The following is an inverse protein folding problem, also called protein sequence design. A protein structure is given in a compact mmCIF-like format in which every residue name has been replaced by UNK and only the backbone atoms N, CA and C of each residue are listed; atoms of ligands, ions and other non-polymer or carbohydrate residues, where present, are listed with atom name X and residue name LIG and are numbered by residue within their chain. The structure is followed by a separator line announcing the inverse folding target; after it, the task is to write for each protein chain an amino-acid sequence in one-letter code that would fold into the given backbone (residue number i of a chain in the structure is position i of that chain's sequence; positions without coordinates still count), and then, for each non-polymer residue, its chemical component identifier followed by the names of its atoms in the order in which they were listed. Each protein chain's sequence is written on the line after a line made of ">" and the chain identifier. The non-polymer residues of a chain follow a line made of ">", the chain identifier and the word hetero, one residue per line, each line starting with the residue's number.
data_IF_940966651803
#
_entry.id   IF_940966651803
#
_cell.length_a   1.000
_cell.length_b   1.000
_cell.length_c   1.000
_cell.angle_alpha   90.00
_cell.angle_beta   90.00
_cell.angle_gamma   90.00
#
_symmetry.space_group_name_H-M   'P 1'
#
loop_
_entity.id
_entity.type
_entity.pdbx_description
1 polymer ?
#
# COMPACT_ATOMS: atom_id res chain seq x y z
N UNK A 1 -18.23 19.16 1.81
CA UNK A 1 -16.74 18.31 3.40
C UNK A 1 -17.65 17.53 4.00
N UNK A 2 -18.50 17.43 4.74
CA UNK A 2 -19.13 16.49 5.32
C UNK A 2 -19.66 15.00 4.28
N UNK A 3 -20.37 15.74 3.45
CA UNK A 3 -20.66 14.20 2.16
C UNK A 3 -19.51 13.73 1.62
N UNK A 4 -18.33 13.99 1.81
CA UNK A 4 -17.06 13.35 1.16
C UNK A 4 -16.82 12.47 2.12
N UNK A 5 -16.87 13.04 3.36
CA UNK A 5 -16.72 11.90 5.16
C UNK A 5 -17.51 10.84 5.03
N UNK A 6 -18.75 11.00 4.68
CA UNK A 6 -19.91 10.05 4.37
C UNK A 6 -19.99 9.18 3.43
N UNK A 7 -18.99 9.16 2.56
CA UNK A 7 -18.77 8.13 1.71
C UNK A 7 -17.57 7.37 1.91
N UNK A 8 -17.13 7.36 2.91
CA UNK A 8 -16.16 5.90 3.26
C UNK A 8 -15.72 6.30 4.50
N UNK A 9 -16.14 5.27 5.65
CA UNK A 9 -15.38 5.59 7.08
C UNK A 9 -14.13 6.07 7.37
N UNK A 10 -12.95 5.60 6.10
CA UNK A 10 -11.69 6.18 6.10
C UNK A 10 -11.67 7.61 5.58
N UNK A 11 -12.51 8.05 5.20
CA UNK A 11 -12.24 9.74 4.71
C UNK A 11 -12.65 10.57 5.58
N UNK A 12 -12.93 10.11 6.92
CA UNK A 12 -12.84 11.20 8.65
C UNK A 12 -10.99 11.08 8.62
N UNK A 13 -10.11 10.51 8.33
CA UNK A 13 -8.28 10.66 8.16
C UNK A 13 -7.98 11.80 7.21
N UNK A 14 -8.79 12.08 6.21
CA UNK A 14 -8.60 13.59 5.39
C UNK A 14 -8.21 14.46 5.94
N UNK A 15 -7.01 14.88 6.07
CA UNK A 15 -5.79 16.09 6.21
C UNK A 15 -6.61 16.90 4.92
N UNK A 16 -5.87 18.49 5.01
CA UNK A 16 -6.39 19.78 4.40
C UNK A 16 -6.19 19.20 2.77
N UNK A 17 -4.97 18.45 2.60
CA UNK A 17 -4.73 18.25 0.93
C UNK A 17 -5.32 17.21 0.50
N UNK A 18 -5.93 16.32 1.27
CA UNK A 18 -6.97 15.43 0.78
C UNK A 18 -8.08 15.74 0.46
N UNK A 19 -8.44 16.43 1.41
CA UNK A 19 -9.83 17.30 1.57
C UNK A 19 -9.84 18.16 0.53
N UNK A 20 -8.96 18.77 -0.02
CA UNK A 20 -9.23 19.84 -0.73
C UNK A 20 -9.37 19.48 -2.42
N UNK A 21 -8.31 17.73 -2.38
CA UNK A 21 -8.40 17.48 -3.92
C UNK A 21 -9.77 16.82 -4.35
N UNK A 22 -10.20 15.74 -2.81
CA UNK A 22 -11.77 15.47 -3.40
C UNK A 22 -12.53 16.25 -3.31
N UNK A 23 -12.65 17.68 -3.20
CA UNK A 23 -13.33 18.82 -3.48
C UNK A 23 -13.54 19.00 -4.78
N UNK A 24 -12.12 19.30 -5.72
CA UNK A 24 -12.02 19.32 -6.89
C UNK A 24 -12.72 18.43 -7.44
N UNK A 25 -12.46 17.36 -7.50
CA UNK A 25 -12.51 15.84 -8.22
C UNK A 25 -14.31 15.70 -7.77
N UNK A 26 -14.72 16.38 -7.11
CA UNK A 26 -16.16 15.96 -6.90
C UNK A 26 -17.46 16.92 -7.66
N UNK A 27 -16.60 18.28 -7.38
CA UNK A 27 -17.25 19.63 -8.14
C UNK A 27 -15.72 20.21 -8.88
N UNK A 28 -16.46 19.75 -9.87
CA UNK A 28 -14.72 19.94 -10.82
C UNK A 28 -15.02 21.78 -11.68
N UNK A 29 -16.55 22.02 -11.59
CA UNK A 29 -16.68 23.22 -12.19
C UNK A 29 -17.02 24.13 -11.42
N UNK A 30 -16.97 23.57 -9.87
CA UNK A 30 -17.33 24.92 -8.57
C UNK A 30 -15.53 25.88 -8.10
N UNK A 31 -16.21 26.52 -7.71
CA UNK A 31 -15.23 27.93 -6.73
C UNK A 31 -14.87 27.10 -5.84
N UNK A 32 -13.79 26.41 -6.03
CA UNK A 32 -13.03 25.53 -4.60
C UNK A 32 -12.45 26.37 -4.04
N UNK A 33 -11.98 26.69 -3.21
CA UNK A 33 -11.20 27.94 -2.26
C UNK A 33 -9.89 27.62 -1.94
N UNK A 34 -9.14 28.39 -2.16
CA UNK A 34 -8.09 27.73 -1.61
C UNK A 34 -7.69 26.41 -0.19
N UNK A 35 -6.64 25.88 -0.63
CA UNK A 35 -6.38 24.68 0.63
C UNK A 35 -6.09 25.14 1.67
N UNK A 36 -5.81 26.25 2.29
CA UNK A 36 -5.22 27.23 3.79
C UNK A 36 -7.23 27.31 3.94
N UNK A 37 -8.23 27.78 3.05
CA UNK A 37 -9.48 28.28 3.19
C UNK A 37 -10.38 26.91 3.63
N UNK A 38 -10.06 26.32 2.69
CA UNK A 38 -10.87 24.76 3.53
C UNK A 38 -10.03 23.80 4.61
N UNK A 39 -8.44 24.21 4.77
CA UNK A 39 -8.04 24.03 6.43
C UNK A 39 -9.22 24.60 7.48
N UNK A 40 -9.05 26.06 7.39
CA UNK A 40 -9.46 26.93 8.29
C UNK A 40 -11.05 26.66 8.50
N UNK A 41 -12.09 26.13 7.39
CA UNK A 41 -13.00 25.55 7.63
C UNK A 41 -13.43 24.34 8.01
N UNK A 42 -12.43 23.41 7.69
CA UNK A 42 -12.59 22.23 8.45
C UNK A 42 -11.78 22.07 9.94
N UNK A 43 -11.60 23.30 10.45
CA UNK A 43 -11.30 23.61 11.80
C UNK A 43 -12.59 24.34 12.23
N UNK A 44 -13.09 24.70 12.19
CA UNK A 44 -14.32 25.27 11.96
C UNK A 44 -15.26 24.69 12.36
N UNK A 45 -15.46 23.65 11.60
CA UNK A 45 -16.65 22.58 11.62
C UNK A 45 -16.28 21.29 12.69
N UNK A 46 -15.86 21.13 13.06
CA UNK A 46 -14.77 20.05 13.79
C UNK A 46 -14.48 18.99 13.09
N UNK A 47 -13.73 19.10 12.12
CA UNK A 47 -13.61 17.59 11.14
C UNK A 47 -12.04 17.71 10.49
N UNK A 48 -11.07 18.58 11.14
CA UNK A 48 -9.73 17.98 10.91
C UNK A 48 -9.43 17.14 11.96
N UNK A 49 -8.41 16.23 11.16
CA UNK A 49 -7.38 14.95 11.83
C UNK A 49 -5.99 15.18 12.13
N UNK A 50 -5.91 14.54 13.32
CA UNK A 50 -4.68 14.67 13.60
C UNK A 50 -4.16 13.23 13.65
N UNK A 51 -2.92 12.94 13.03
CA UNK A 51 -2.32 11.84 12.86
C UNK A 51 -1.73 10.88 14.27
N UNK A 52 -1.98 10.03 14.13
CA UNK A 52 -1.25 9.53 15.56
C UNK A 52 0.31 8.64 15.07
N UNK A 53 1.93 8.81 16.02
CA UNK A 53 2.19 7.81 15.34
C UNK A 53 2.92 7.09 16.30
N UNK A 54 2.80 5.68 15.99
CA UNK A 54 3.55 4.74 16.76
C UNK A 54 4.43 3.78 15.93
N UNK A 55 5.44 3.90 16.42
CA UNK A 55 7.10 3.05 15.65
C UNK A 55 6.80 1.26 16.19
N UNK A 56 7.17 0.82 15.31
CA UNK A 56 7.41 -0.71 15.47
C UNK A 56 8.16 -1.49 13.92
N UNK A 57 9.35 -1.66 14.20
CA UNK A 57 9.52 -3.02 13.17
C UNK A 57 9.55 -4.07 13.29
N UNK A 58 8.97 -5.18 13.00
CA UNK A 58 8.64 -6.48 13.34
C UNK A 58 9.91 -7.29 12.58
N UNK A 59 10.65 -7.61 11.58
CA UNK A 59 11.15 -8.58 10.87
C UNK A 59 13.11 -8.09 11.33
N UNK A 60 13.17 -10.15 11.66
CA UNK A 60 14.93 -10.08 11.67
C UNK A 60 15.41 -10.52 10.43
N UNK A 61 16.71 -9.69 10.17
CA UNK A 61 17.47 -10.87 9.14
C UNK A 61 17.84 -12.23 9.18
N UNK A 62 18.12 -12.51 8.27
CA UNK A 62 19.01 -13.97 8.27
C UNK A 62 20.37 -13.85 7.53
N UNK A 63 21.65 -13.97 8.48
CA UNK A 63 23.04 -13.65 7.74
C UNK A 63 23.36 -14.18 6.91
N UNK A 64 22.90 -15.38 6.81
CA UNK A 64 23.46 -16.50 6.07
C UNK A 64 22.71 -17.08 4.57
N UNK A 65 21.45 -16.20 4.59
CA UNK A 65 20.81 -16.80 3.10
C UNK A 65 21.57 -15.86 2.09
N UNK A 66 21.41 -16.60 0.74
CA UNK A 66 21.68 -16.03 -0.89
C UNK A 66 20.80 -14.83 -0.79
N UNK A 67 21.79 -14.05 -1.49
CA UNK A 67 20.81 -12.56 -1.83
C UNK A 67 20.71 -12.63 -2.97
N UNK A 68 19.87 -11.35 -3.16
CA UNK A 68 19.68 -10.95 -4.57
C UNK A 68 20.08 -9.12 -4.36
N UNK A 69 20.63 -8.72 -5.23
CA UNK A 69 20.97 -7.53 -5.63
C UNK A 69 20.10 -6.63 -5.27
N UNK A 70 20.36 -5.14 -4.79
CA UNK A 70 19.37 -3.84 -4.54
C UNK A 70 19.78 -3.24 -6.06
N UNK A 71 18.85 -3.57 -6.74
CA UNK A 71 18.21 -2.76 -7.93
C UNK A 71 18.08 -1.32 -8.02
N UNK A 72 16.81 -1.11 -7.05
CA UNK A 72 15.96 -0.01 -6.85
C UNK A 72 16.98 1.06 -6.17
N UNK A 73 18.12 1.23 -5.72
CA UNK A 73 18.94 1.67 -4.65
C UNK A 73 18.53 3.08 -4.21
N UNK A 74 17.31 2.96 -3.62
CA UNK A 74 16.35 3.85 -2.93
C UNK A 74 15.57 4.65 -4.29
N UNK A 75 15.60 4.31 -5.70
CA UNK A 75 15.01 4.81 -6.47
C UNK A 75 13.67 3.96 -6.93
N UNK A 76 12.66 4.59 -5.76
CA UNK A 76 11.16 4.44 -5.98
C UNK A 76 10.48 5.01 -6.93
N UNK A 77 11.27 5.68 -7.72
CA UNK A 77 10.45 6.53 -9.19
C UNK A 77 10.05 5.27 -9.89
N UNK A 78 8.98 5.11 -10.86
CA UNK A 78 8.25 4.14 -11.48
C UNK A 78 7.94 5.51 -12.84
N UNK A 79 8.17 4.81 -14.25
CA UNK A 79 7.45 6.00 -15.56
C UNK A 79 6.24 5.52 -16.02
N UNK A 80 6.20 4.01 -15.67
CA UNK A 80 4.85 2.89 -16.29
C UNK A 80 4.62 1.97 -14.99
N UNK A 81 2.87 1.76 -14.94
CA UNK A 81 2.55 0.83 -14.41
C UNK A 81 3.34 -0.60 -14.06
N UNK A 82 3.26 -1.24 -12.99
CA UNK A 82 4.11 -2.57 -13.25
C UNK A 82 5.67 -2.92 -13.11
N UNK A 83 6.27 -1.77 -13.25
CA UNK A 83 7.81 -1.78 -13.32
C UNK A 83 8.77 -2.25 -12.08
N UNK A 84 8.47 -0.92 -11.55
CA UNK A 84 9.04 -1.23 -9.95
C UNK A 84 8.00 -1.76 -8.98
N UNK A 85 8.10 -2.26 -8.41
CA UNK A 85 7.00 -2.42 -6.94
C UNK A 85 8.09 -3.13 -5.87
N UNK A 86 7.31 -2.65 -4.91
CA UNK A 86 7.71 -3.48 -3.21
C UNK A 86 6.86 -4.18 -2.33
N UNK A 87 7.48 -4.97 -1.71
CA UNK A 87 6.49 -6.17 -0.75
C UNK A 87 7.27 -6.09 0.65
N UNK A 88 6.43 -6.43 1.63
CA UNK A 88 6.71 -6.24 2.78
C UNK A 88 5.72 -7.03 3.45
N UNK A 89 6.13 -7.38 4.95
CA UNK A 89 4.95 -8.06 5.45
C UNK A 89 4.81 -7.27 7.19
N UNK A 90 3.48 -6.87 7.87
CA UNK A 90 3.24 -6.32 8.38
C UNK A 90 2.60 -7.21 9.60
N UNK A 91 2.70 -6.82 10.91
CA UNK A 91 1.52 -8.29 11.72
C UNK A 91 0.19 -7.27 12.57
N UNK A 92 -0.61 -7.53 12.80
CA UNK A 92 -1.65 -7.26 13.70
C UNK A 92 -1.92 -8.08 14.93
N UNK A 93 -1.67 -7.68 16.24
CA UNK A 93 -2.66 -8.24 16.89
C UNK A 93 -3.84 -9.20 16.69
N UNK A 94 -4.75 -9.87 17.14
CA UNK A 94 -6.16 -10.64 17.08
C UNK A 94 -6.38 -11.26 18.04
N UNK A 95 -7.85 -10.98 18.51
CA UNK A 95 -8.58 -11.83 19.28
C UNK A 95 -7.77 -13.17 19.49
N UNK A 96 -7.74 -14.39 18.38
CA UNK A 96 -7.02 -15.02 18.55
C UNK A 96 -5.93 -15.60 18.14
N UNK A 97 -5.19 -14.56 17.81
CA UNK A 97 -3.98 -14.59 17.71
C UNK A 97 -3.02 -13.52 17.08
N UNK A 98 -2.50 -13.81 15.63
CA UNK A 98 -1.83 -12.59 15.39
C UNK A 98 -2.04 -13.00 13.75
N UNK A 99 -2.49 -11.68 13.04
CA UNK A 99 -2.87 -11.67 11.47
C UNK A 99 -1.61 -11.08 10.56
N UNK A 100 -0.76 -11.87 10.05
CA UNK A 100 0.03 -11.44 8.89
C UNK A 100 -0.38 -10.71 7.90
N UNK A 101 -0.26 -9.58 6.91
CA UNK A 101 -0.25 -9.51 6.19
C UNK A 101 0.94 -8.89 5.32
N UNK A 102 0.52 -9.66 4.06
CA UNK A 102 1.47 -9.60 2.81
C UNK A 102 1.16 -9.34 2.32
N UNK A 103 1.32 -7.77 1.11
CA UNK A 103 1.27 -6.86 0.14
C UNK A 103 2.63 -6.86 -1.40
N UNK A 104 2.08 -6.86 -2.16
CA UNK A 104 2.83 -5.69 -3.05
C UNK A 104 2.30 -4.76 -3.88
N UNK A 105 3.06 -3.73 -3.63
CA UNK A 105 2.97 -2.30 -3.95
C UNK A 105 3.39 -1.74 -5.44
N UNK A 106 2.68 -1.40 -6.35
CA UNK A 106 3.28 -0.80 -7.43
C UNK A 106 3.82 0.95 -7.08
N UNK A 107 4.94 0.69 -7.59
CA UNK A 107 5.47 1.84 -7.13
C UNK A 107 5.27 3.49 -8.15
N UNK A 108 4.64 2.71 -8.98
CA UNK A 108 4.10 4.33 -9.97
C UNK A 108 2.93 4.76 -9.67
N UNK A 109 1.81 4.19 -8.93
CA UNK A 109 0.50 4.78 -8.65
C UNK A 109 -0.19 4.35 -7.20
N UNK A 110 0.93 3.84 -6.18
CA UNK A 110 0.53 2.55 -5.28
C UNK A 110 -0.14 1.81 -4.80
N UNK A 111 -0.91 1.56 -6.31
CA UNK A 111 -2.04 0.12 -6.42
C UNK A 111 -1.56 -0.82 -5.49
N UNK A 112 -2.44 -1.31 -4.70
CA UNK A 112 -1.57 -2.73 -4.11
C UNK A 112 -2.23 -3.89 -5.04
N UNK A 113 -1.27 -4.56 -5.60
CA UNK A 113 -1.56 -5.70 -6.48
C UNK A 113 -1.16 -6.60 -6.49
N UNK A 114 -0.96 -7.23 -5.37
CA UNK A 114 -1.35 -8.48 -4.63
C UNK A 114 -1.31 -8.60 -3.10
N UNK A 115 -2.19 -8.84 -2.52
CA UNK A 115 -2.47 -9.30 -0.79
C UNK A 115 -2.82 -10.54 -0.28
N UNK A 116 -2.49 -11.02 0.49
CA UNK A 116 -2.28 -12.31 1.11
C UNK A 116 -2.52 -11.89 2.58
N UNK A 117 -2.70 -13.43 3.48
CA UNK A 117 -3.55 -12.99 4.97
C UNK A 117 -3.26 -14.27 5.77
N UNK A 118 -2.50 -14.37 6.81
CA UNK A 118 -2.18 -15.90 7.34
C UNK A 118 -2.25 -15.25 8.85
N UNK A 119 -2.28 -16.47 9.72
CA UNK A 119 -1.95 -16.54 10.81
C UNK A 119 -0.61 -16.89 11.11
N UNK A 120 0.57 -17.28 10.33
CA UNK A 120 1.52 -17.59 10.29
C UNK A 120 2.57 -16.69 9.30
N UNK A 121 4.09 -16.42 9.66
CA UNK A 121 4.98 -15.63 8.73
C UNK A 121 5.96 -16.28 7.88
N UNK A 122 5.10 -17.29 7.30
CA UNK A 122 6.20 -18.40 6.44
C UNK A 122 6.39 -18.12 4.88
N UNK A 123 7.45 -18.27 4.35
CA UNK A 123 7.68 -17.86 2.91
C UNK A 123 6.08 -18.56 2.52
N UNK A 124 5.51 -19.44 2.56
CA UNK A 124 4.33 -19.27 1.63
C UNK A 124 2.99 -18.26 1.88
N UNK A 125 3.05 -17.73 2.91
CA UNK A 125 2.43 -16.06 2.90
C UNK A 125 3.08 -15.48 1.57
N UNK A 126 4.37 -15.04 1.59
CA UNK A 126 4.67 -14.37 0.07
C UNK A 126 4.67 -14.95 -1.45
N UNK A 127 4.76 -16.46 -1.19
CA UNK A 127 4.66 -16.78 -2.55
C UNK A 127 2.63 -16.49 -2.87
N UNK A 128 1.97 -17.29 -1.68
CA UNK A 128 0.61 -17.05 -2.28
C UNK A 128 0.60 -15.22 -2.33
N UNK A 129 0.80 -13.99 -1.95
CA UNK A 129 1.13 -12.32 -2.50
C UNK A 129 1.58 -12.64 -4.20
N UNK A 130 2.51 -13.26 -3.98
CA UNK A 130 3.07 -13.38 -5.24
C UNK A 130 2.20 -13.65 -6.52
N UNK A 131 1.36 -15.01 -6.57
CA UNK A 131 0.53 -15.70 -7.37
C UNK A 131 -0.42 -14.76 -7.64
N UNK A 132 -1.19 -14.01 -6.28
CA UNK A 132 -2.59 -13.39 -6.21
C UNK A 132 -2.16 -12.16 -7.74
N UNK A 133 -0.91 -11.38 -7.78
CA UNK A 133 -0.73 -10.61 -7.87
C UNK A 133 -0.21 -10.99 -9.27
N UNK A 134 0.53 -11.52 -9.85
CA UNK A 134 0.42 -12.37 -10.81
C UNK A 134 -0.98 -12.34 -12.03
N UNK A 135 -1.60 -12.99 -11.18
CA UNK A 135 -3.45 -13.66 -11.29
C UNK A 135 -3.78 -12.37 -11.60
N UNK A 136 -3.85 -11.35 -11.19
CA UNK A 136 -4.79 -9.93 -11.47
C UNK A 136 -3.62 -9.14 -11.79
N UNK A 137 -2.66 -8.95 -12.46
CA UNK A 137 -2.04 -8.28 -13.16
C UNK A 137 -0.89 -8.97 -13.91
N UNK A 138 -0.78 -10.27 -14.92
CA UNK A 138 -0.02 -10.39 -15.77
C UNK A 138 1.38 -10.01 -16.41
N UNK A 139 0.87 -8.61 -16.71
CA UNK A 139 1.57 -7.86 -16.99
C UNK A 139 3.18 -7.38 -16.21
N UNK A 140 2.69 -8.11 -14.89
CA UNK A 140 4.25 -7.95 -13.70
C UNK A 140 5.28 -8.88 -15.04
N UNK A 141 5.63 -9.74 -15.43
CA UNK A 141 6.76 -10.75 -15.94
C UNK A 141 7.83 -9.38 -16.36
N UNK A 142 8.81 -9.53 -15.94
CA UNK A 142 9.72 -8.43 -15.97
C UNK A 142 9.50 -7.44 -14.86
N UNK A 143 8.57 -7.03 -14.49
CA UNK A 143 8.61 -6.34 -13.02
C UNK A 143 9.73 -6.40 -12.02
N UNK A 144 10.60 -5.42 -11.15
CA UNK A 144 11.80 -5.40 -10.52
C UNK A 144 10.23 -5.53 -9.00
N UNK A 145 10.65 -6.80 -7.97
CA UNK A 145 9.85 -6.33 -7.03
C UNK A 145 11.41 -6.42 -5.77
N UNK A 146 10.72 -5.11 -4.89
CA UNK A 146 12.16 -4.92 -3.96
C UNK A 146 11.29 -5.31 -2.54
N UNK A 147 12.46 -6.38 -1.57
CA UNK A 147 12.00 -6.53 -0.24
C UNK A 147 13.27 -6.21 0.58
N UNK A 148 12.89 -6.44 1.83
CA UNK A 148 13.54 -6.61 3.05
C UNK A 148 14.36 -8.01 2.81
N UNK A 149 15.61 -8.28 3.49
CA UNK A 149 15.73 -9.65 3.61
C UNK A 149 15.76 -10.23 4.81
N UNK A 150 14.19 -10.33 4.51
CA UNK A 150 13.56 -11.18 5.81
C UNK A 150 13.78 -12.83 4.84
N UNK A 151 13.93 -13.97 6.10
CA UNK A 151 13.50 -14.90 5.66
C UNK A 151 12.53 -15.44 4.69
N UNK A 152 11.42 -15.11 4.74
CA UNK A 152 10.59 -15.16 3.94
C UNK A 152 10.82 -14.97 1.88
N UNK A 153 11.78 -13.75 2.08
CA UNK A 153 12.19 -13.53 1.00
C UNK A 153 13.47 -13.95 0.29
N UNK A 154 14.14 -14.70 0.87
CA UNK A 154 15.40 -15.35 0.53
C UNK A 154 15.26 -16.77 0.85
N UNK A 155 13.91 -17.75 0.84
CA UNK A 155 13.46 -18.96 0.48
C UNK A 155 13.28 -19.17 -0.38
N UNK A 156 13.94 -20.40 -0.97
CA UNK A 156 13.82 -21.08 -2.10
C UNK A 156 12.24 -21.42 -2.84
N UNK A 157 11.55 -21.43 -2.16
CA UNK A 157 10.33 -21.75 -2.22
C UNK A 157 9.61 -19.78 -2.94
N UNK A 158 9.94 -18.88 -2.48
CA UNK A 158 9.85 -17.13 -2.85
C UNK A 158 10.48 -16.69 -4.40
N UNK A 159 11.82 -17.73 -4.39
CA UNK A 159 12.81 -17.36 -5.63
C UNK A 159 11.98 -17.99 -6.62
N UNK A 160 11.55 -19.42 -6.47
CA UNK A 160 11.05 -20.22 -7.63
C UNK A 160 9.80 -19.77 -8.41
N UNK A 161 8.85 -19.11 -7.30
CA UNK A 161 7.26 -18.25 -7.53
C UNK A 161 7.79 -17.19 -8.61
N UNK A 162 8.96 -16.24 -8.20
CA UNK A 162 9.08 -14.94 -8.96
C UNK A 162 10.03 -15.60 -10.26
N UNK A 163 10.75 -16.56 -9.85
CA UNK A 163 11.51 -17.13 -11.15
C UNK A 163 10.32 -17.91 -12.49
N UNK A 164 9.19 -18.60 -11.81
CA UNK A 164 7.90 -18.86 -12.52
C UNK A 164 7.16 -18.08 -13.20
N UNK A 165 6.89 -17.36 -12.60
CA UNK A 165 5.61 -15.75 -13.37
C UNK A 165 7.11 -14.71 -14.10
N UNK A 166 8.33 -14.78 -14.47
CA UNK A 166 9.37 -13.92 -14.94
C UNK A 166 9.70 -12.86 -14.16
N UNK A 167 9.32 -12.84 -13.15
CA UNK A 167 9.34 -11.85 -11.90
C UNK A 167 11.18 -11.57 -11.62
N UNK A 168 11.82 -10.30 -11.25
CA UNK A 168 13.26 -9.65 -11.12
C UNK A 168 13.14 -9.69 -9.71
N UNK A 169 14.04 -10.37 -8.68
CA UNK A 169 14.23 -9.70 -7.29
C UNK A 169 15.07 -8.90 -7.07
N UNK A 170 14.48 -7.99 -6.52
CA UNK A 170 15.82 -6.79 -5.91
C UNK A 170 15.40 -6.96 -4.06
N UNK A 171 16.53 -6.87 -3.48
CA UNK A 171 16.88 -6.81 -2.04
C UNK A 171 17.47 -5.67 -1.53
N UNK A 172 17.31 -5.06 -0.39
CA UNK A 172 18.16 -4.23 0.08
C UNK A 172 19.19 -4.26 0.48
N UNK A 173 20.21 -3.83 0.55
CA UNK A 173 21.55 -3.31 0.58
C UNK A 173 22.16 -4.07 1.76
N UNK A 174 23.26 -5.10 1.67
CA UNK A 174 24.20 -5.14 3.33
C UNK A 174 24.61 -3.91 3.78
N UNK A 175 23.91 -4.15 5.03
CA UNK A 175 23.67 -3.25 6.19
C UNK A 175 22.67 -2.08 6.33
N UNK A 176 21.70 -2.25 5.58
CA UNK A 176 20.26 -1.59 4.93
C UNK A 176 19.95 -1.06 6.13
N UNK A 177 20.17 0.13 6.74
CA UNK A 177 19.24 1.27 6.94
C UNK A 177 17.48 0.82 6.93
N UNK A 178 16.84 0.76 7.46
CA UNK A 178 15.47 0.90 7.72
C UNK A 178 14.62 1.59 6.31
N UNK A 179 15.51 2.71 6.16
CA UNK A 179 15.12 3.39 4.72
C UNK A 179 14.89 2.80 3.53
N UNK A 180 15.53 1.41 3.25
CA UNK A 180 15.77 1.06 1.99
C UNK A 180 14.29 0.29 1.55
N UNK A 181 13.09 0.25 2.88
CA UNK A 181 11.61 -0.27 2.08
C UNK A 181 10.76 0.60 2.62
N UNK A 182 11.24 2.13 2.75
CA UNK A 182 10.46 3.07 3.76
C UNK A 182 9.26 3.44 2.74
N UNK A 183 8.93 3.12 1.42
CA UNK A 183 7.47 2.94 0.68
C UNK A 183 6.53 2.14 1.30
N UNK A 184 7.18 0.71 1.67
CA UNK A 184 6.30 -0.18 2.39
C UNK A 184 5.79 -0.16 3.71
N UNK A 185 6.58 0.46 4.40
CA UNK A 185 6.43 1.04 5.92
C UNK A 185 5.59 2.60 6.31
N UNK A 186 5.66 2.97 5.12
CA UNK A 186 4.69 4.20 4.62
C UNK A 186 3.23 3.98 4.64
N UNK A 187 3.31 2.70 3.44
CA UNK A 187 1.99 2.12 3.37
C UNK A 187 1.21 2.03 4.56
N UNK A 188 2.18 1.03 4.96
CA UNK A 188 1.78 0.19 6.28
C UNK A 188 0.76 0.88 7.69
N UNK A 189 2.16 2.22 7.60
CA UNK A 189 1.53 3.44 8.59
C UNK A 189 0.14 3.82 8.22
N UNK A 190 -0.19 4.12 6.92
CA UNK A 190 -1.35 4.67 6.58
C UNK A 190 -2.68 3.76 6.88
N UNK A 191 -2.57 2.64 6.24
CA UNK A 191 -3.52 1.75 6.36
C UNK A 191 -3.56 1.61 7.94
N UNK A 192 -2.77 1.28 8.66
CA UNK A 192 -2.88 1.24 10.62
C UNK A 192 -3.97 2.61 11.23
N UNK A 193 -3.36 3.85 10.56
CA UNK A 193 -3.87 5.03 10.82
C UNK A 193 -5.40 5.12 10.15
N UNK A 194 -5.69 4.51 8.70
CA UNK A 194 -7.13 5.21 8.28
C UNK A 194 -8.03 4.21 8.67
N UNK A 195 -7.58 2.95 9.07
CA UNK A 195 -8.41 1.14 8.89
C UNK A 195 -8.21 1.06 10.64
N UNK A 196 -7.26 1.11 11.08
CA UNK A 196 -7.15 0.17 12.97
C UNK A 196 -7.01 1.22 13.68
N UNK A 197 -6.47 2.30 14.06
CA UNK A 197 -6.29 3.64 14.90
C UNK A 197 -7.51 4.12 15.16
N UNK A 198 -7.82 4.01 16.50
CA UNK A 198 -8.89 5.38 17.18
C UNK A 198 -10.50 4.20 16.47
N UNK A 199 -10.42 3.11 15.74
CA UNK A 199 -11.56 2.45 15.12
C UNK A 199 -12.11 1.14 15.98
N UNK A 200 -11.11 0.39 15.92
CA UNK A 200 -10.64 -1.07 16.80
C UNK A 200 -9.78 -1.12 17.79
N UNK A 201 -10.24 -2.02 18.19
CA UNK A 201 -9.10 -2.66 19.35
C UNK A 201 -8.98 -4.13 18.75
N UNK A 202 -7.59 -4.38 18.00
CA UNK A 202 -7.83 -5.11 17.38
C UNK A 202 -7.80 -6.24 18.08
N UNK A 203 -7.34 -6.34 19.26
CA UNK A 203 -7.59 -7.98 20.26
C UNK A 203 -9.13 -8.53 20.82
N UNK A 204 -9.86 -7.57 20.09
CA UNK A 204 -11.17 -7.81 20.17
C UNK A 204 -11.75 -8.06 18.83
N UNK A 205 -11.12 -8.45 17.81
CA UNK A 205 -11.47 -9.11 16.22
C UNK A 205 -10.44 -10.00 16.45
N UNK A 206 -11.09 -11.00 15.82
CA UNK A 206 -10.83 -12.46 15.11
C UNK A 206 -10.22 -12.35 13.71
N UNK A 207 -8.83 -13.15 13.41
CA UNK A 207 -8.09 -13.14 12.20
C UNK A 207 -8.80 -12.80 11.18
N UNK A 208 -10.36 -13.77 11.19
CA UNK A 208 -11.75 -13.74 10.13
C UNK A 208 -11.99 -12.33 9.85
N UNK A 209 -12.24 -11.27 10.58
CA UNK A 209 -12.94 -10.32 10.84
C UNK A 209 -12.02 -9.02 10.40
N UNK A 210 -10.51 -9.49 11.36
CA UNK A 210 -9.65 -8.17 10.17
C UNK A 210 -9.19 -8.92 8.70
N UNK A 211 -9.17 -9.88 8.48
CA UNK A 211 -9.19 -10.29 7.38
C UNK A 211 -9.58 -9.23 6.40
N UNK A 212 -11.17 -9.57 6.27
CA UNK A 212 -12.19 -8.99 6.04
C UNK A 212 -12.03 -7.38 5.83
N UNK A 213 -11.66 -6.72 7.06
CA UNK A 213 -11.70 -5.24 7.21
C UNK A 213 -10.51 -5.11 6.33
N UNK A 214 -8.99 -5.82 6.33
CA UNK A 214 -7.96 -5.28 5.59
C UNK A 214 -8.43 -5.36 3.80
N UNK A 215 -8.87 -6.15 3.59
CA UNK A 215 -8.83 -6.61 2.12
C UNK A 215 -9.98 -5.85 1.54
N UNK A 216 -11.18 -5.60 2.36
CA UNK A 216 -11.81 -4.30 1.57
C UNK A 216 -11.30 -2.78 2.00
N UNK A 217 -10.56 -2.84 2.69
CA UNK A 217 -9.89 -1.36 2.90
C UNK A 217 -8.64 -1.29 1.80
N UNK A 218 -7.92 -2.60 1.05
CA UNK A 218 -6.62 -2.34 0.21
C UNK A 218 -7.37 -2.63 -0.98
N UNK A 219 -8.14 -3.35 -1.38
CA UNK A 219 -8.78 -3.81 -2.56
C UNK A 219 -9.89 -2.83 -3.12
N UNK A 220 -10.87 -2.24 -1.89
CA UNK A 220 -12.26 -1.26 -2.60
C UNK A 220 -11.69 -0.27 -1.86
N UNK A 221 -11.55 -0.26 -1.04
CA UNK A 221 -11.04 1.84 -0.74
C UNK A 221 -10.16 2.01 -1.46
N UNK A 222 -8.53 1.96 -0.73
CA UNK A 222 -7.25 1.90 -1.28
C UNK A 222 -7.22 2.14 -3.05
N UNK A 223 -7.25 1.01 -3.30
CA UNK A 223 -7.10 0.79 -4.94
C UNK A 223 -7.76 1.54 -5.93
N UNK A 224 -9.44 2.02 -5.64
CA UNK A 224 -10.75 2.71 -6.18
C UNK A 224 -11.20 4.05 -5.70
N UNK A 225 -11.01 4.01 -4.20
CA UNK A 225 -11.76 5.37 -4.24
C UNK A 225 -11.11 6.47 -3.51
N UNK A 226 -10.13 5.91 -2.71
CA UNK A 226 -8.84 6.96 -1.86
C UNK A 226 -8.50 7.94 -2.60
N UNK A 227 -8.46 9.10 -2.40
CA UNK A 227 -7.72 10.00 -2.78
C UNK A 227 -6.54 10.24 -2.20
N UNK A 228 -5.21 10.02 -3.73
CA UNK A 228 -4.28 9.92 -3.39
C UNK A 228 -3.45 10.90 -3.61
N UNK A 229 -3.19 11.99 -2.77
CA UNK A 229 -1.99 13.17 -3.23
C UNK A 229 -1.16 12.84 -4.00
N UNK A 230 -0.44 11.96 -4.01
CA UNK A 230 0.51 11.78 -5.20
C UNK A 230 0.44 11.70 -6.53
N UNK A 231 -0.51 10.62 -6.82
CA UNK A 231 -1.61 10.80 -8.21
C UNK A 231 -2.75 12.07 -8.33
N UNK A 232 -1.75 13.44 -7.99
CA UNK A 232 -2.83 14.56 -8.63
C UNK A 232 -4.33 13.94 -8.03
N UNK A 233 -4.79 13.53 -6.83
CA UNK A 233 -6.43 13.43 -5.96
C UNK A 233 -7.01 11.94 -6.67
N UNK A 234 -5.94 11.39 -7.35
CA UNK A 234 -6.64 10.15 -7.89
C UNK A 234 -6.53 9.13 -7.38
N UNK A 235 -7.35 8.28 -7.38
CA UNK A 235 -7.17 6.98 -6.92
C UNK A 235 -5.86 6.06 -7.83
N UNK A 236 -5.59 4.97 -6.99
CA UNK A 236 -4.41 4.31 -7.72
C UNK A 236 -5.10 3.60 -9.06
N UNK A 237 -6.07 2.72 -9.54
CA UNK A 237 -6.21 2.31 -10.28
C UNK A 237 -7.15 3.18 -11.51
N UNK A 238 -7.40 4.29 -11.01
CA UNK A 238 -7.90 5.64 -11.90
C UNK A 238 -6.12 6.06 -12.57
N UNK A 239 -5.32 6.08 -11.85
CA UNK A 239 -4.06 6.81 -12.39
C UNK A 239 -3.67 5.92 -13.39
N UNK A 240 -3.92 4.27 -13.23
CA UNK A 240 -3.08 3.32 -13.73
C UNK A 240 -4.03 3.12 -14.97
N UNK A 241 -5.06 3.35 -15.34
CA UNK A 241 -6.58 3.49 -16.57
C UNK A 241 -5.42 4.80 -17.05
N UNK A 242 -6.15 6.06 -16.69
CA UNK A 242 -5.28 7.11 -17.28
C UNK A 242 -4.09 6.72 -18.33
N UNK A 243 -2.74 6.11 -17.21
CA UNK A 243 -1.78 5.70 -18.24
C UNK A 243 -1.97 5.07 -19.56
N UNK A 244 -2.56 3.79 -19.18
CA UNK A 244 -3.31 3.26 -20.26
C UNK A 244 -4.22 3.84 -21.60
N UNK A 245 -4.64 4.58 -21.07
CA UNK A 245 -5.43 5.45 -21.96
C UNK A 245 -4.84 6.30 -22.75
N UNK A 246 -3.93 7.11 -22.00
CA UNK A 246 -2.86 7.72 -22.72
C UNK A 246 -1.77 7.05 -24.30
N UNK A 247 -1.53 5.80 -23.41
CA UNK A 247 -0.62 5.21 -25.07
C UNK A 247 -2.01 4.96 -26.19
N UNK A 248 -3.20 4.26 -26.22
CA UNK A 248 -3.90 3.99 -27.19
C UNK A 248 -4.29 5.54 -27.70
N UNK A 249 -4.49 6.44 -27.38
CA UNK A 249 -4.78 8.01 -27.98
C UNK A 249 -3.05 8.25 -28.47
N UNK A 250 -1.98 7.76 -28.56
CA UNK A 250 -0.88 8.22 -28.86
C UNK A 250 -0.58 7.39 -29.95
N UNK A 251 -0.89 6.43 -30.24
CA UNK A 251 -1.02 5.02 -31.27
C UNK A 251 -2.14 5.32 -32.50
#
# INVERSE_FOLDING_TARGET
>A
MRSILAEDECNDTYGRRRMYEALKLKYPDGDIPSERTVYRIMEEIGISHRPKRKPNGITKEDKDARRSDDLLKRDFYSEKPLEKCVTDITEIPAKDGKLYVSAIFDCYDLGVLGLAMADNMRAGLCVSTVANAYKAFPGLRGAIIHSDRGSQYTSASYRAALSQYGIVQSMNSGGGRCHDNARCEAMWARMKEELLYDRYNTKELTIEELKTLIWRYFISYWNNRRICTANGGFPPMVKRQQYYDSLNHAA
#
